data_IF_199422937033
#
_entry.id   IF_199422937033
#
_cell.length_a   1.000
_cell.length_b   1.000
_cell.length_c   1.000
_cell.angle_alpha   90.00
_cell.angle_beta   90.00
_cell.angle_gamma   90.00
#
_symmetry.space_group_name_H-M   'P 1'
#
loop_
_entity.id
_entity.type
_entity.pdbx_description
1 polymer ?
#
# COMPACT_ATOMS: atom_id res chain seq x y z
N UNK A 1 8.37 19.55 -9.28
CA UNK A 1 9.52 18.44 -8.71
C UNK A 1 8.45 17.41 -7.73
N UNK A 2 8.35 16.33 -8.15
CA UNK A 2 7.56 15.36 -7.37
C UNK A 2 6.27 14.99 -7.95
N UNK A 3 6.01 14.11 -8.66
CA UNK A 3 4.75 13.66 -8.64
C UNK A 3 4.76 12.15 -9.07
N UNK A 4 5.24 11.30 -7.93
CA UNK A 4 5.17 9.77 -7.94
C UNK A 4 4.13 9.69 -7.37
N UNK A 5 2.81 9.56 -7.97
CA UNK A 5 1.40 9.47 -7.46
C UNK A 5 1.09 9.73 -6.23
N UNK A 6 1.57 11.04 -5.89
CA UNK A 6 0.93 12.14 -4.97
C UNK A 6 -0.16 12.72 -5.07
N UNK A 7 -1.40 12.54 -5.13
CA UNK A 7 -2.39 12.49 -5.06
C UNK A 7 -2.68 13.15 -6.64
N UNK A 8 -4.02 13.48 -7.26
CA UNK A 8 -4.64 14.03 -6.25
C UNK A 8 -5.03 14.92 -4.82
N UNK A 9 -3.66 15.97 -5.02
CA UNK A 9 -3.60 16.39 -3.98
C UNK A 9 -3.55 17.87 -4.14
N UNK A 10 -3.60 18.31 -5.94
CA UNK A 10 -3.90 19.83 -6.20
C UNK A 10 -5.25 19.87 -6.09
N UNK A 11 -5.75 21.05 -5.03
CA UNK A 11 -7.31 21.39 -5.63
C UNK A 11 -7.13 21.39 -6.73
N UNK A 12 -8.09 21.28 -7.55
CA UNK A 12 -8.77 21.61 -8.75
C UNK A 12 -8.58 23.04 -9.15
N UNK A 13 -7.69 24.19 -9.57
CA UNK A 13 -8.02 25.16 -9.39
C UNK A 13 -8.44 26.14 -10.89
N UNK A 14 -9.81 25.13 -11.38
CA UNK A 14 -9.95 25.14 -12.59
C UNK A 14 -10.61 26.84 -12.58
N UNK A 15 -11.08 28.10 -11.96
CA UNK A 15 -11.30 29.40 -12.13
C UNK A 15 -10.49 30.27 -11.46
N UNK A 16 -10.00 31.64 -12.15
CA UNK A 16 -9.37 32.42 -11.30
C UNK A 16 -9.98 33.17 -10.30
N UNK A 17 -11.40 33.13 -10.43
CA UNK A 17 -12.37 33.93 -9.11
C UNK A 17 -12.21 33.39 -7.78
N UNK A 18 -12.02 31.40 -8.07
CA UNK A 18 -11.85 30.60 -6.70
C UNK A 18 -10.16 30.52 -6.51
N UNK A 19 -9.65 30.07 -7.46
CA UNK A 19 -8.15 30.79 -6.79
C UNK A 19 -7.94 31.68 -5.79
N UNK A 20 -8.63 32.83 -5.45
CA UNK A 20 -8.58 34.17 -4.48
C UNK A 20 -9.60 33.34 -3.26
N UNK A 21 -10.56 32.89 -3.27
CA UNK A 21 -11.00 32.02 -1.83
C UNK A 21 -10.33 30.42 -1.52
N UNK A 22 -10.19 29.82 -2.59
CA UNK A 22 -9.24 29.14 -2.19
C UNK A 22 -7.42 28.85 -1.37
N UNK A 23 -6.88 30.06 -1.96
CA UNK A 23 -5.44 30.52 -1.52
C UNK A 23 -5.59 30.59 -0.14
N UNK A 24 -6.24 30.60 0.81
CA UNK A 24 -5.86 30.83 2.02
C UNK A 24 -5.83 29.40 2.83
N UNK A 25 -6.81 28.72 2.05
CA UNK A 25 -7.00 27.34 2.48
C UNK A 25 -5.59 26.54 2.24
N UNK A 26 -5.11 26.70 0.78
CA UNK A 26 -4.47 26.18 0.32
C UNK A 26 -2.68 26.51 1.12
N UNK A 27 -2.08 27.44 1.46
CA UNK A 27 -1.26 27.44 2.49
C UNK A 27 -1.74 26.71 4.21
N UNK A 28 -2.92 26.61 4.70
CA UNK A 28 -3.52 26.41 5.70
C UNK A 28 -2.92 24.60 5.26
N UNK A 29 -3.60 24.06 4.21
CA UNK A 29 -3.49 22.67 4.12
C UNK A 29 -1.79 22.07 3.91
N UNK A 30 -1.27 23.20 2.68
CA UNK A 30 0.15 22.60 3.00
C UNK A 30 0.96 22.29 4.44
N UNK A 31 0.54 23.66 5.01
CA UNK A 31 1.04 23.82 6.40
C UNK A 31 1.03 22.15 7.19
N UNK A 32 -0.41 22.25 7.26
CA UNK A 32 -0.66 21.03 8.15
C UNK A 32 -0.35 19.44 7.65
N UNK A 33 -0.06 19.54 6.30
CA UNK A 33 0.24 18.22 5.86
C UNK A 33 1.89 17.98 6.16
N UNK A 34 2.54 18.92 5.85
CA UNK A 34 3.95 19.10 6.04
C UNK A 34 4.47 19.11 7.84
N UNK A 35 3.60 19.74 8.67
CA UNK A 35 3.61 19.19 9.63
C UNK A 35 3.12 17.92 10.48
N UNK A 36 2.00 17.29 10.05
CA UNK A 36 1.98 15.61 10.23
C UNK A 36 2.92 14.71 9.97
N UNK A 37 3.66 15.12 8.22
CA UNK A 37 4.78 14.58 7.55
C UNK A 37 6.13 14.19 8.51
N UNK A 38 6.20 15.78 8.92
CA UNK A 38 7.53 16.07 9.77
C UNK A 38 7.39 15.01 10.95
N UNK A 39 6.40 15.04 11.49
CA UNK A 39 6.06 13.96 12.94
C UNK A 39 6.24 12.90 12.71
N UNK A 40 5.41 12.07 11.67
CA UNK A 40 5.33 10.91 11.12
C UNK A 40 7.01 10.42 10.64
N UNK A 41 8.06 11.64 9.83
CA UNK A 41 9.13 10.94 9.46
C UNK A 41 9.82 10.98 10.44
N UNK A 42 9.44 11.74 11.57
CA UNK A 42 10.69 11.76 12.76
C UNK A 42 10.62 11.01 14.04
N UNK A 43 8.96 10.16 13.48
CA UNK A 43 9.21 9.10 14.98
C UNK A 43 10.26 8.29 15.04
N UNK A 44 10.48 8.48 16.56
CA UNK A 44 11.47 7.28 16.71
C UNK A 44 11.50 6.56 18.25
N UNK A 45 11.40 5.32 18.27
CA UNK A 45 11.37 4.77 19.65
C UNK A 45 12.86 4.12 20.46
N UNK A 46 12.40 4.02 21.50
CA UNK A 46 13.44 3.18 22.10
C UNK A 46 13.09 1.58 22.15
N UNK A 47 14.31 0.71 21.86
CA UNK A 47 13.97 -1.21 21.52
C UNK A 47 13.58 -1.51 23.04
N UNK A 48 12.95 -2.84 22.21
CA UNK A 48 12.13 -2.96 23.35
C UNK A 48 13.37 -4.32 24.77
N UNK A 49 13.69 -4.39 24.01
CA UNK A 49 15.94 -5.21 24.62
C UNK A 49 16.90 -4.61 25.01
N UNK A 50 16.81 -3.22 24.48
CA UNK A 50 18.39 -2.23 24.58
C UNK A 50 16.84 -0.89 24.86
N UNK A 51 16.71 -0.53 25.95
CA UNK A 51 15.82 0.99 26.41
C UNK A 51 16.58 2.33 26.30
N UNK A 52 18.15 1.84 25.65
CA UNK A 52 18.95 3.52 25.61
C UNK A 52 18.97 3.27 24.79
N UNK A 53 18.55 2.28 23.44
CA UNK A 53 18.71 2.79 22.08
C UNK A 53 17.08 3.04 21.75
N UNK A 54 17.17 4.65 21.75
CA UNK A 54 15.99 5.81 21.32
C UNK A 54 15.96 5.67 19.72
N UNK A 55 16.86 5.55 18.92
CA UNK A 55 17.01 6.17 17.78
C UNK A 55 16.68 5.10 16.64
N UNK A 56 15.44 4.34 16.94
CA UNK A 56 14.78 3.09 16.20
C UNK A 56 13.70 3.72 15.08
N UNK A 57 13.62 3.73 13.71
CA UNK A 57 12.89 4.25 12.98
C UNK A 57 11.90 3.62 12.01
N UNK A 58 10.70 3.55 11.71
CA UNK A 58 9.72 3.01 10.73
C UNK A 58 10.88 1.77 10.18
N UNK A 59 11.41 2.90 9.14
CA UNK A 59 12.34 2.41 7.99
C UNK A 59 13.70 2.23 8.84
N UNK A 60 14.85 1.46 8.62
CA UNK A 60 14.72 0.34 8.27
C UNK A 60 13.81 -0.52 9.25
N UNK A 61 14.22 -0.27 10.85
CA UNK A 61 14.11 -0.96 11.96
C UNK A 61 12.53 -1.26 12.34
N UNK A 62 12.13 -0.46 12.78
CA UNK A 62 10.37 -1.23 13.31
C UNK A 62 10.37 -2.14 12.56
N UNK A 63 9.92 -1.73 10.68
CA UNK A 63 9.32 -2.55 9.73
C UNK A 63 9.96 -3.96 9.96
N UNK A 64 11.48 -4.50 10.29
CA UNK A 64 12.39 -5.60 10.26
C UNK A 64 11.58 -6.19 11.65
N UNK A 65 11.64 -5.54 12.49
CA UNK A 65 11.22 -6.18 14.03
C UNK A 65 9.62 -6.31 13.58
N UNK A 66 8.46 -6.25 13.42
CA UNK A 66 7.14 -6.11 12.97
C UNK A 66 7.27 -7.37 12.26
N UNK A 67 8.02 -7.82 11.18
CA UNK A 67 8.24 -8.70 10.14
C UNK A 67 8.94 -9.50 10.75
N UNK A 68 10.01 -9.73 11.61
CA UNK A 68 11.05 -11.36 11.73
C UNK A 68 10.95 -11.79 13.19
N UNK A 69 10.24 -10.44 14.20
CA UNK A 69 10.16 -10.98 15.57
C UNK A 69 8.93 -11.97 15.97
N UNK A 70 9.07 -13.07 17.02
CA UNK A 70 7.55 -13.49 17.43
C UNK A 70 7.74 -13.67 18.72
N UNK A 71 8.77 -12.14 19.18
CA UNK A 71 8.39 -12.25 20.53
C UNK A 71 6.79 -11.27 20.91
N UNK A 72 5.82 -11.81 21.66
CA UNK A 72 4.68 -11.02 21.76
C UNK A 72 4.85 -9.84 22.50
N UNK A 73 5.81 -9.67 23.64
CA UNK A 73 5.87 -8.19 24.14
C UNK A 73 6.48 -7.59 23.56
N UNK A 74 7.70 -7.70 22.78
CA UNK A 74 8.58 -7.50 21.78
C UNK A 74 7.56 -6.38 20.76
N UNK A 75 7.05 -6.70 19.59
CA UNK A 75 5.62 -6.50 18.99
C UNK A 75 4.68 -5.69 19.91
N UNK A 76 4.36 -5.88 20.69
CA UNK A 76 3.22 -5.18 21.77
C UNK A 76 4.15 -3.78 22.02
N UNK A 77 5.07 -4.35 22.53
CA UNK A 77 5.87 -2.38 22.26
C UNK A 77 6.35 -1.78 21.38
N UNK A 78 6.42 -2.22 20.36
CA UNK A 78 7.12 -1.49 19.10
C UNK A 78 5.80 -0.89 18.45
N UNK A 79 4.71 -1.80 18.65
CA UNK A 79 4.24 -1.33 18.11
C UNK A 79 2.92 0.01 18.42
N UNK A 80 3.17 -0.41 19.80
CA UNK A 80 2.40 0.49 21.06
C UNK A 80 3.00 1.89 20.89
N UNK A 81 4.37 2.08 21.13
CA UNK A 81 5.14 3.32 20.84
C UNK A 81 5.27 3.74 19.75
N UNK A 82 5.63 2.75 18.35
CA UNK A 82 5.49 3.37 17.19
C UNK A 82 3.86 4.36 17.33
N UNK A 83 2.65 3.73 17.49
CA UNK A 83 1.63 4.68 17.43
C UNK A 83 1.76 5.68 17.88
N UNK A 84 1.97 5.64 19.45
CA UNK A 84 2.68 6.82 20.10
C UNK A 84 3.20 7.95 19.80
N UNK A 85 4.00 7.52 18.97
CA UNK A 85 5.29 8.56 18.42
C UNK A 85 5.11 9.27 16.98
N UNK A 86 4.28 8.00 16.30
CA UNK A 86 3.82 8.88 14.97
C UNK A 86 2.33 9.53 15.00
N UNK A 87 1.49 8.89 15.95
CA UNK A 87 0.14 8.89 15.76
C UNK A 87 -0.60 10.24 16.49
N UNK A 88 -0.18 9.77 17.76
CA UNK A 88 -0.93 10.50 18.75
C UNK A 88 -0.30 12.06 18.93
N UNK A 89 0.68 12.15 17.84
CA UNK A 89 1.57 13.87 18.22
C UNK A 89 0.45 14.63 16.98
N UNK A 90 0.22 13.91 16.29
CA UNK A 90 -0.55 14.43 15.34
C UNK A 90 -2.41 14.72 14.98
N UNK A 91 -2.66 14.50 16.01
CA UNK A 91 -4.12 14.33 16.54
C UNK A 91 -4.84 15.47 15.91
N UNK A 92 -4.53 16.60 16.56
CA UNK A 92 -4.94 18.36 16.88
C UNK A 92 -5.15 18.25 14.87
N UNK A 93 -3.86 18.22 14.22
CA UNK A 93 -3.36 18.88 13.28
C UNK A 93 -4.49 17.94 11.94
N UNK A 94 -4.59 16.87 12.39
CA UNK A 94 -5.90 16.08 11.33
C UNK A 94 -7.20 16.25 11.61
N UNK A 95 -7.26 16.85 12.90
CA UNK A 95 -8.43 17.63 13.34
C UNK A 95 -8.74 18.59 12.17
N UNK A 96 -7.79 19.47 12.19
CA UNK A 96 -7.63 20.77 11.42
C UNK A 96 -7.78 20.95 10.22
N UNK A 97 -7.37 19.89 9.73
CA UNK A 97 -7.17 19.34 8.41
C UNK A 97 -8.73 18.69 7.46
N UNK A 98 -9.51 18.29 8.57
CA UNK A 98 -10.72 17.89 8.05
C UNK A 98 -11.34 18.86 7.95
N UNK A 99 -11.38 19.97 8.59
CA UNK A 99 -12.16 21.55 8.59
C UNK A 99 -12.01 21.97 7.21
N UNK A 100 -10.51 21.90 7.09
CA UNK A 100 -9.23 22.69 5.65
C UNK A 100 -10.41 21.88 4.63
N UNK A 101 -10.47 20.59 4.56
CA UNK A 101 -10.94 20.12 3.51
C UNK A 101 -12.71 20.03 3.14
N UNK A 102 -13.23 20.29 4.39
CA UNK A 102 -14.51 20.44 4.34
C UNK A 102 -15.05 21.81 3.66
N UNK A 103 -14.44 22.86 4.18
CA UNK A 103 -14.13 24.68 3.18
C UNK A 103 -13.66 24.32 2.11
N UNK A 104 -12.62 23.46 1.71
CA UNK A 104 -12.14 22.93 0.43
C UNK A 104 -13.51 22.97 -0.53
N UNK A 105 -14.30 21.71 -0.11
CA UNK A 105 -15.33 21.07 -0.40
C UNK A 105 -16.38 21.83 -1.09
N UNK A 106 -16.72 22.55 -0.15
CA UNK A 106 -17.99 23.69 -0.42
C UNK A 106 -17.43 25.11 -1.34
N UNK A 107 -16.39 25.10 -1.41
CA UNK A 107 -15.90 26.30 -2.65
C UNK A 107 -15.84 25.77 -3.64
N UNK A 108 -16.10 24.29 -3.81
CA UNK A 108 -15.66 23.47 -5.36
C UNK A 108 -17.48 23.25 -5.24
N UNK A 109 -18.49 23.41 -4.34
CA UNK A 109 -19.68 23.10 -4.79
C UNK A 109 -20.15 21.91 -4.55
N UNK A 110 -19.22 21.17 -3.46
CA UNK A 110 -19.73 19.69 -3.11
C UNK A 110 -19.63 19.26 -1.86
N UNK A 111 -20.65 18.71 -1.16
CA UNK A 111 -21.43 18.89 0.07
C UNK A 111 -20.47 19.10 1.33
N UNK A 112 -19.20 17.80 1.20
CA UNK A 112 -18.29 17.55 1.93
C UNK A 112 -17.25 16.84 1.12
N UNK A 113 -15.76 16.95 2.10
CA UNK A 113 -14.90 16.25 1.82
C UNK A 113 -14.80 14.67 1.31
N UNK A 114 -15.31 14.01 1.95
CA UNK A 114 -15.98 12.53 1.65
C UNK A 114 -16.43 12.23 0.45
N UNK A 115 -17.34 12.98 -0.32
CA UNK A 115 -18.06 13.60 -1.49
C UNK A 115 -16.83 13.75 -2.28
N UNK A 116 -15.90 14.69 -1.85
CA UNK A 116 -15.04 15.06 -3.03
C UNK A 116 -14.18 14.38 -3.27
N UNK A 117 -13.64 13.41 -2.34
CA UNK A 117 -12.97 12.21 -2.40
C UNK A 117 -12.84 11.15 -3.63
N UNK A 118 -14.10 10.95 -3.81
CA UNK A 118 -15.28 9.92 -4.39
C UNK A 118 -15.04 10.74 -5.85
N UNK A 119 -14.89 11.66 -6.05
CA UNK A 119 -15.83 12.36 -7.32
C UNK A 119 -14.89 11.74 -8.56
N UNK A 120 -13.59 11.48 -8.57
CA UNK A 120 -12.89 10.72 -9.57
C UNK A 120 -13.33 9.59 -9.91
N UNK A 121 -14.38 8.90 -9.59
CA UNK A 121 -14.79 7.68 -9.62
C UNK A 121 -15.77 7.99 -10.11
N UNK A 122 -16.13 9.12 -10.08
CA UNK A 122 -18.19 9.66 -11.20
C UNK A 122 -19.27 8.22 -10.90
N UNK A 123 -18.92 7.77 -9.73
CA UNK A 123 -20.43 7.23 -9.41
C UNK A 123 -21.11 7.83 -8.07
N UNK A 124 -22.07 8.05 -8.15
CA UNK A 124 -23.71 8.47 -6.70
C UNK A 124 -23.33 7.39 -5.95
N UNK A 125 -23.19 5.93 -6.20
CA UNK A 125 -23.76 4.90 -5.21
C UNK A 125 -22.12 3.92 -4.85
N UNK A 126 -20.90 4.94 -5.32
CA UNK A 126 -19.58 3.89 -5.10
C UNK A 126 -18.98 3.52 -4.24
N UNK A 127 -19.67 3.71 -2.73
CA UNK A 127 -19.62 2.92 -1.63
C UNK A 127 -20.51 1.74 -1.49
N UNK A 128 -21.43 2.05 -2.22
CA UNK A 128 -22.78 1.03 -1.54
C UNK A 128 -21.86 -0.23 -2.63
N UNK A 129 -21.38 0.32 -3.92
CA UNK A 129 -21.00 -0.95 -5.26
C UNK A 129 -19.50 -1.68 -4.43
N UNK A 130 -18.95 -0.50 -3.55
CA UNK A 130 -17.02 -1.54 -3.33
C UNK A 130 -18.01 -2.54 -1.98
N UNK A 131 -18.83 -2.03 -1.19
CA UNK A 131 -19.69 -2.83 -0.34
C UNK A 131 -20.58 -4.28 -0.31
N UNK A 132 -20.88 -4.16 -1.54
CA UNK A 132 -21.49 -5.16 -2.51
C UNK A 132 -20.44 -6.14 -2.94
N UNK A 133 -19.29 -5.71 -4.14
CA UNK A 133 -18.46 -6.33 -4.06
C UNK A 133 -17.38 -6.73 -2.66
N UNK A 134 -17.05 -5.78 -1.58
CA UNK A 134 -16.47 -7.10 -0.06
C UNK A 134 -17.28 -8.09 0.51
N UNK A 135 -18.89 -8.19 0.20
CA UNK A 135 -19.87 -8.95 0.65
C UNK A 135 -19.44 -10.48 0.34
N UNK A 136 -19.26 -10.01 -1.46
CA UNK A 136 -19.23 -11.16 -2.27
C UNK A 136 -17.79 -12.06 -1.50
N UNK A 137 -16.52 -11.19 -1.34
CA UNK A 137 -15.17 -11.86 -1.33
C UNK A 137 -14.72 -11.86 0.26
N UNK A 138 -15.75 -11.74 0.97
CA UNK A 138 -16.00 -11.72 2.51
C UNK A 138 -16.06 -13.12 3.14
N UNK A 139 -17.05 -14.16 2.07
CA UNK A 139 -16.54 -15.67 2.77
C UNK A 139 -15.11 -16.16 2.59
N UNK A 140 -14.24 -15.45 1.76
CA UNK A 140 -13.29 -16.56 1.33
C UNK A 140 -12.27 -15.94 2.25
N UNK A 141 -12.60 -14.29 2.74
CA UNK A 141 -11.47 -13.80 3.46
C UNK A 141 -12.00 -14.27 5.44
N UNK A 142 -13.04 -14.55 5.52
CA UNK A 142 -13.74 -15.34 6.92
C UNK A 142 -13.21 -16.43 6.94
N UNK A 143 -12.59 -17.72 5.87
CA UNK A 143 -12.43 -18.88 5.91
C UNK A 143 -10.90 -18.73 6.09
N UNK A 144 -9.84 -17.75 5.37
CA UNK A 144 -8.76 -17.29 5.41
C UNK A 144 -8.67 -16.63 7.26
N UNK A 145 -8.92 -15.79 7.73
CA UNK A 145 -8.90 -15.17 8.94
C UNK A 145 -9.09 -16.12 10.04
N UNK A 146 -9.80 -17.30 9.66
CA UNK A 146 -10.30 -18.12 10.63
C UNK A 146 -9.20 -19.47 10.74
N UNK A 147 -8.75 -19.42 9.51
CA UNK A 147 -7.64 -20.53 9.66
C UNK A 147 -6.45 -19.57 10.56
N UNK A 148 -5.82 -18.19 9.98
CA UNK A 148 -4.43 -18.11 10.45
C UNK A 148 -4.67 -17.80 11.97
N UNK A 149 -6.06 -17.72 12.25
CA UNK A 149 -6.29 -17.71 13.68
C UNK A 149 -5.70 -18.75 14.38
N UNK A 150 -6.54 -19.85 13.73
CA UNK A 150 -6.62 -21.05 14.46
C UNK A 150 -4.69 -21.33 14.22
N UNK A 151 -3.64 -21.05 13.47
CA UNK A 151 -2.39 -21.01 13.51
C UNK A 151 -1.92 -20.54 14.19
N UNK A 152 -1.85 -19.44 14.58
CA UNK A 152 -1.50 -18.37 15.61
C UNK A 152 -2.04 -18.51 17.17
N UNK A 153 -3.19 -19.27 17.34
CA UNK A 153 -3.30 -20.04 18.60
C UNK A 153 -2.45 -21.50 18.34
N UNK A 154 -2.21 -21.91 17.51
CA UNK A 154 -1.05 -23.02 17.73
C UNK A 154 -0.06 -22.67 18.11
N UNK A 155 0.59 -21.38 17.90
CA UNK A 155 1.86 -20.90 17.96
C UNK A 155 2.38 -20.47 19.23
N UNK A 156 1.05 -19.19 19.61
CA UNK A 156 1.45 -18.10 20.66
C UNK A 156 0.12 -18.97 22.28
N UNK A 157 -0.22 -20.25 21.63
CA UNK A 157 -1.18 -20.43 22.79
C UNK A 157 -2.65 -19.74 23.10
N UNK A 158 -3.39 -20.53 23.96
CA UNK A 158 -4.50 -20.26 24.21
C UNK A 158 -5.25 -19.10 24.84
N UNK A 159 -4.07 -18.95 25.66
CA UNK A 159 -3.98 -17.63 27.14
C UNK A 159 -3.85 -16.27 26.26
N UNK A 160 -2.98 -15.99 24.89
CA UNK A 160 -2.76 -14.96 23.63
C UNK A 160 -4.37 -14.78 22.96
N UNK A 161 -4.76 -16.06 22.37
CA UNK A 161 -5.71 -16.13 21.08
C UNK A 161 -6.61 -16.87 21.77
N UNK A 162 -7.73 -16.46 21.62
CA UNK A 162 -9.02 -17.02 21.56
C UNK A 162 -9.21 -16.91 20.36
N UNK A 163 -10.29 -18.24 20.52
CA UNK A 163 -10.82 -18.89 19.43
C UNK A 163 -12.43 -17.92 18.41
N UNK A 164 -12.98 -16.83 18.97
CA UNK A 164 -13.63 -16.32 18.77
C UNK A 164 -12.99 -15.02 18.32
N UNK A 165 -12.44 -14.09 19.26
CA UNK A 165 -12.02 -12.85 19.36
C UNK A 165 -11.31 -12.48 18.21
N UNK A 166 -11.18 -11.18 17.86
CA UNK A 166 -10.75 -10.57 17.07
C UNK A 166 -9.28 -11.03 17.11
N UNK A 167 -8.38 -10.20 16.05
CA UNK A 167 -7.05 -11.02 16.04
C UNK A 167 -6.09 -9.79 16.57
N UNK A 168 -5.53 -9.46 17.19
CA UNK A 168 -4.20 -8.65 17.59
C UNK A 168 -3.58 -7.89 16.92
N UNK A 169 -4.09 -6.57 16.20
CA UNK A 169 -2.85 -6.13 15.22
C UNK A 169 -1.53 -6.66 15.15
N UNK A 170 -0.79 -6.15 15.54
CA UNK A 170 1.08 -6.58 16.15
C UNK A 170 1.46 -7.94 16.08
N UNK A 171 0.87 -8.85 15.86
CA UNK A 171 1.26 -10.09 15.52
C UNK A 171 1.15 -10.61 14.12
N UNK A 172 0.60 -9.74 13.18
CA UNK A 172 0.48 -10.14 11.95
C UNK A 172 1.60 -9.57 10.78
N UNK A 173 2.73 -9.92 11.33
CA UNK A 173 3.97 -9.44 10.18
C UNK A 173 4.10 -8.03 9.64
N UNK A 174 3.47 -7.11 9.74
CA UNK A 174 3.23 -6.18 9.82
C UNK A 174 2.46 -4.91 10.52
N UNK A 175 3.39 -3.69 10.81
CA UNK A 175 2.85 -2.68 11.88
C UNK A 175 1.87 -2.66 12.12
N UNK A 176 0.57 -2.08 10.81
CA UNK A 176 -0.82 -2.30 10.57
C UNK A 176 -1.61 -3.12 10.35
N UNK A 177 -0.82 -4.72 10.62
CA UNK A 177 -2.04 -5.83 9.91
C UNK A 177 -2.26 -5.56 8.56
N UNK A 178 -1.86 -4.95 7.53
CA UNK A 178 -2.52 -4.96 6.16
C UNK A 178 -2.13 -5.78 5.61
N UNK A 179 -0.95 -6.88 5.52
CA UNK A 179 0.02 -7.77 5.10
C UNK A 179 0.29 -8.53 5.70
N UNK A 180 0.14 -9.80 5.58
CA UNK A 180 0.43 -11.01 6.47
C UNK A 180 1.10 -12.08 5.89
N UNK A 181 2.11 -11.85 5.02
CA UNK A 181 3.25 -12.43 4.19
C UNK A 181 4.28 -12.23 4.92
N UNK A 182 4.32 -11.66 5.76
CA UNK A 182 5.82 -11.88 6.90
C UNK A 182 5.26 -13.32 8.20
N UNK A 183 4.34 -13.63 8.26
CA UNK A 183 4.08 -14.73 9.13
C UNK A 183 3.67 -16.32 8.71
N UNK A 184 4.02 -16.31 7.11
CA UNK A 184 3.86 -17.31 6.76
C UNK A 184 4.57 -19.01 7.05
N UNK A 185 5.74 -18.78 7.83
CA UNK A 185 6.70 -19.51 8.48
C UNK A 185 5.40 -20.14 9.13
N UNK A 186 4.63 -19.43 10.17
CA UNK A 186 3.63 -19.98 11.10
C UNK A 186 2.38 -20.34 10.21
N UNK A 187 2.07 -19.91 9.41
CA UNK A 187 0.78 -20.16 9.13
C UNK A 187 0.40 -20.98 7.46
N UNK A 188 1.70 -21.42 6.82
CA UNK A 188 1.70 -22.00 5.68
C UNK A 188 1.18 -23.50 5.92
N UNK A 189 0.18 -23.97 4.80
CA UNK A 189 -0.59 -24.98 4.85
C UNK A 189 0.34 -26.42 4.66
N UNK A 190 1.12 -26.44 4.01
CA UNK A 190 1.83 -27.53 3.48
C UNK A 190 3.67 -27.24 4.19
N UNK A 191 4.08 -27.09 5.16
CA UNK A 191 5.12 -26.95 5.76
C UNK A 191 6.24 -27.79 5.32
N UNK A 192 7.51 -27.21 4.53
CA UNK A 192 8.91 -28.09 3.56
C UNK A 192 8.45 -27.36 2.55
N UNK A 193 7.44 -27.82 2.07
CA UNK A 193 7.46 -27.03 0.72
C UNK A 193 7.50 -26.02 0.13
N UNK A 194 8.71 -25.51 -0.02
CA UNK A 194 9.42 -24.10 -0.28
C UNK A 194 8.59 -23.41 -1.65
N UNK A 195 7.93 -22.31 -1.78
CA UNK A 195 7.34 -21.30 -2.57
C UNK A 195 8.43 -21.40 -3.63
N UNK A 196 7.33 -21.23 -4.94
CA UNK A 196 8.56 -21.23 -6.10
C UNK A 196 9.47 -19.75 -5.12
N UNK A 197 10.82 -19.62 -6.02
CA UNK A 197 11.81 -18.60 -6.17
C UNK A 197 12.89 -18.47 -7.15
N UNK A 198 12.45 -17.63 -8.02
CA UNK A 198 13.09 -17.88 -8.76
C UNK A 198 14.66 -16.96 -8.75
N UNK A 199 14.63 -16.43 -8.29
CA UNK A 199 15.96 -15.86 -6.93
C UNK A 199 17.59 -16.37 -7.42
N UNK A 200 17.77 -17.55 -6.66
CA UNK A 200 18.91 -18.54 -6.67
C UNK A 200 19.05 -18.33 -8.81
N UNK A 201 17.98 -18.71 -9.52
CA UNK A 201 18.15 -19.15 -10.90
C UNK A 201 18.84 -17.88 -11.83
N UNK A 202 17.78 -17.07 -10.98
CA UNK A 202 18.13 -15.35 -12.05
C UNK A 202 19.51 -15.34 -11.77
N UNK A 203 20.30 -15.39 -10.33
CA UNK A 203 21.70 -15.02 -10.32
C UNK A 203 22.47 -16.05 -10.97
N UNK A 204 22.35 -17.49 -10.78
CA UNK A 204 23.30 -18.31 -11.75
C UNK A 204 23.00 -17.74 -12.82
N UNK A 205 21.78 -17.10 -13.94
CA UNK A 205 22.17 -16.84 -15.32
C UNK A 205 22.19 -15.74 -15.53
N UNK A 206 23.10 -14.86 -14.37
CA UNK A 206 23.70 -13.54 -14.51
C UNK A 206 22.69 -12.42 -15.02
N UNK A 207 21.32 -12.41 -14.13
CA UNK A 207 20.15 -11.24 -14.53
C UNK A 207 20.74 -10.20 -13.83
N UNK A 208 20.46 -9.07 -14.47
CA UNK A 208 20.65 -7.46 -14.11
C UNK A 208 19.21 -6.46 -14.26
N UNK A 209 19.53 -5.47 -13.65
CA UNK A 209 18.08 -4.95 -13.39
C UNK A 209 17.86 -4.27 -15.03
N UNK A 210 18.89 -4.24 -15.77
CA UNK A 210 18.82 -3.76 -17.11
C UNK A 210 18.13 -4.83 -17.93
N UNK A 211 18.35 -6.38 -17.82
CA UNK A 211 18.22 -7.39 -18.32
C UNK A 211 16.26 -7.76 -17.92
N UNK A 212 16.04 -7.37 -16.95
CA UNK A 212 14.87 -7.44 -16.54
C UNK A 212 14.04 -6.83 -16.85
N UNK A 213 14.23 -5.35 -17.25
CA UNK A 213 13.51 -4.48 -17.79
C UNK A 213 13.29 -4.59 -19.42
N UNK A 214 14.02 -5.13 -19.94
CA UNK A 214 14.33 -5.91 -21.57
C UNK A 214 12.90 -6.79 -21.79
N UNK A 215 13.33 -7.45 -20.74
CA UNK A 215 12.47 -8.87 -20.50
C UNK A 215 10.74 -8.28 -20.34
N UNK A 216 10.54 -7.49 -19.33
CA UNK A 216 9.37 -6.60 -19.27
C UNK A 216 9.19 -6.01 -20.77
N UNK A 217 10.04 -5.40 -21.34
CA UNK A 217 9.50 -4.70 -22.58
C UNK A 217 8.99 -5.61 -23.46
N UNK A 218 9.64 -7.22 -23.73
CA UNK A 218 9.55 -8.64 -24.36
C UNK A 218 8.33 -8.85 -24.55
N UNK A 219 7.39 -8.79 -22.82
CA UNK A 219 6.42 -9.42 -22.47
C UNK A 219 5.20 -8.45 -23.35
N UNK A 220 5.58 -7.18 -23.41
CA UNK A 220 5.11 -6.21 -23.73
C UNK A 220 4.29 -6.49 -24.99
N UNK A 221 5.68 -6.49 -26.04
CA UNK A 221 5.26 -6.10 -27.31
C UNK A 221 5.51 -8.35 -27.95
N UNK A 222 4.87 -8.75 -27.02
CA UNK A 222 4.58 -10.35 -27.29
C UNK A 222 3.13 -10.01 -27.50
N UNK A 223 2.32 -9.76 -27.05
CA UNK A 223 0.91 -8.86 -26.48
C UNK A 223 0.39 -7.73 -28.00
N UNK A 224 1.71 -7.25 -28.81
CA UNK A 224 1.68 -6.32 -29.73
C UNK A 224 1.32 -5.14 -29.11
N UNK A 225 2.14 -4.60 -27.97
CA UNK A 225 1.85 -3.24 -27.34
C UNK A 225 3.44 -2.56 -27.83
N UNK A 226 3.39 -1.09 -27.61
CA UNK A 226 4.43 -0.82 -27.87
C UNK A 226 5.72 -0.79 -27.38
N UNK A 227 6.99 -0.77 -28.26
CA UNK A 227 8.48 -0.77 -27.50
C UNK A 227 8.73 0.48 -27.13
N UNK A 228 9.08 1.00 -26.05
CA UNK A 228 9.35 1.66 -24.95
C UNK A 228 10.46 2.81 -25.66
N UNK A 229 10.92 2.26 -26.69
CA UNK A 229 12.60 3.41 -27.31
C UNK A 229 13.44 3.67 -26.65
N UNK A 230 14.70 4.50 -26.95
CA UNK A 230 16.18 4.32 -26.64
C UNK A 230 15.88 4.93 -25.53
N UNK A 231 15.05 6.49 -25.48
CA UNK A 231 14.90 7.53 -24.46
C UNK A 231 14.74 7.08 -23.14
N UNK A 232 13.61 5.98 -22.99
CA UNK A 232 13.13 5.05 -21.41
C UNK A 232 14.66 4.36 -21.25
N UNK A 233 15.86 3.88 -21.67
CA UNK A 233 16.18 3.00 -21.62
C UNK A 233 17.70 4.34 -21.08
N UNK A 234 17.71 5.33 -21.48
CA UNK A 234 18.71 6.32 -21.22
C UNK A 234 18.46 7.13 -20.03
N UNK A 235 17.12 7.21 -19.60
CA UNK A 235 16.98 8.31 -18.93
C UNK A 235 16.58 7.75 -17.55
N UNK A 236 16.19 6.19 -17.95
CA UNK A 236 15.52 6.20 -16.38
C UNK A 236 16.17 5.61 -15.30
N UNK A 237 15.92 4.99 -14.09
CA UNK A 237 17.04 4.67 -13.15
C UNK A 237 16.74 3.44 -12.65
N UNK A 238 17.55 2.23 -13.38
CA UNK A 238 16.69 0.93 -12.67
C UNK A 238 17.42 0.23 -11.83
N UNK A 239 18.32 0.91 -11.07
CA UNK A 239 19.29 0.60 -10.15
C UNK A 239 19.69 1.69 -9.11
N UNK A 240 20.15 1.67 -7.81
CA UNK A 240 20.05 2.43 -7.10
C UNK A 240 21.94 2.68 -7.71
N UNK A 241 21.98 4.03 -8.13
CA UNK A 241 23.36 5.06 -8.59
C UNK A 241 24.52 4.84 -7.47
N UNK A 242 25.27 4.84 -8.14
CA UNK A 242 27.13 4.58 -6.69
C UNK A 242 27.07 5.89 -6.34
N UNK A 243 27.11 7.22 -7.29
CA UNK A 243 27.48 8.42 -7.10
C UNK A 243 26.40 9.41 -6.15
N UNK A 244 25.19 9.31 -6.04
CA UNK A 244 23.90 9.44 -5.25
C UNK A 244 22.94 8.58 -4.77
N UNK A 245 22.41 8.92 -3.14
CA UNK A 245 21.72 8.00 -2.56
C UNK A 245 19.82 8.28 -3.53
N UNK A 246 19.38 7.71 -3.68
CA UNK A 246 18.03 7.51 -4.90
C UNK A 246 17.19 7.33 -3.68
N UNK A 247 15.86 8.03 -4.04
CA UNK A 247 14.24 7.54 -3.50
C UNK A 247 14.28 6.13 -3.84
N UNK A 248 14.38 5.04 -3.47
CA UNK A 248 14.31 3.22 -4.34
C UNK A 248 12.99 3.12 -4.15
N UNK A 249 11.78 3.62 -3.73
CA UNK A 249 10.57 3.09 -4.36
C UNK A 249 9.98 3.47 -5.33
N UNK A 250 9.51 2.02 -6.25
CA UNK A 250 9.50 1.91 -7.56
C UNK A 250 8.68 2.98 -8.00
N UNK A 251 8.61 3.34 -9.02
CA UNK A 251 7.61 4.46 -9.93
C UNK A 251 8.07 4.61 -11.32
N UNK A 252 7.04 5.05 -11.86
CA UNK A 252 6.88 5.41 -13.30
C UNK A 252 5.96 6.77 -13.44
N UNK A 253 6.52 7.59 -14.23
CA UNK A 253 6.58 8.94 -14.77
C UNK A 253 6.54 9.51 -16.64
N UNK A 254 5.85 10.19 -16.44
CA UNK A 254 4.74 10.41 -17.82
C UNK A 254 5.37 12.44 -17.71
N UNK A 255 6.47 12.88 -18.50
CA UNK A 255 7.40 13.94 -17.88
C UNK A 255 6.25 15.11 -18.83
N UNK A 256 5.25 14.66 -19.30
CA UNK A 256 3.79 15.45 -19.29
C UNK A 256 4.24 16.18 -21.28
N UNK A 257 5.32 15.44 -21.62
CA UNK A 257 5.74 15.96 -23.12
C UNK A 257 5.27 15.16 -24.43
N UNK A 258 4.79 13.92 -24.04
CA UNK A 258 4.32 13.12 -24.77
C UNK A 258 5.75 12.21 -25.53
N UNK A 259 7.15 12.25 -25.29
CA UNK A 259 8.10 11.38 -25.56
C UNK A 259 9.05 10.94 -24.49
N UNK A 260 9.05 11.33 -23.20
CA UNK A 260 9.49 10.97 -22.29
C UNK A 260 8.76 10.77 -21.30
N UNK A 261 9.40 9.37 -21.00
CA UNK A 261 9.10 8.44 -20.21
C UNK A 261 9.55 7.75 -19.33
N UNK A 262 9.86 7.43 -18.08
CA UNK A 262 10.56 6.98 -17.31
C UNK A 262 10.65 6.19 -15.95
N UNK A 263 11.38 5.66 -15.88
CA UNK A 263 10.69 4.59 -14.38
C UNK A 263 12.27 5.18 -13.91
N UNK A 264 12.03 5.16 -11.98
CA UNK A 264 12.84 5.12 -11.34
C UNK A 264 12.62 4.03 -10.23
N UNK A 265 13.94 2.43 -10.20
CA UNK A 265 13.52 1.63 -9.51
C UNK A 265 14.86 1.52 -9.25
N UNK A 266 15.31 0.78 -7.63
CA UNK A 266 16.02 0.15 -7.38
C UNK A 266 16.21 -1.07 -7.47
N UNK A 267 16.02 -1.68 -8.84
CA UNK A 267 15.89 -3.30 -8.32
C UNK A 267 16.76 -4.04 -8.09
N UNK A 268 16.70 -4.71 -6.78
CA UNK A 268 17.22 -6.25 -6.68
C UNK A 268 17.42 -7.24 -7.63
N UNK A 269 18.06 -8.52 -7.89
CA UNK A 269 18.13 -9.61 -9.04
C UNK A 269 17.26 -10.16 -7.81
N UNK A 270 15.55 -10.41 -7.53
CA UNK A 270 14.78 -11.51 -7.11
C UNK A 270 13.78 -11.61 -7.83
N UNK A 271 13.11 -12.45 -7.30
CA UNK A 271 11.76 -12.90 -8.57
C UNK A 271 10.93 -11.21 -7.91
N UNK A 272 10.70 -10.75 -6.81
CA UNK A 272 9.73 -9.98 -6.33
C UNK A 272 10.10 -8.61 -6.91
N UNK A 273 11.57 -8.32 -6.94
CA UNK A 273 11.90 -7.15 -8.11
C UNK A 273 11.13 -7.70 -9.54
N UNK A 274 11.54 -8.66 -9.70
CA UNK A 274 11.45 -9.17 -11.45
C UNK A 274 9.37 -9.00 -11.67
N UNK A 275 8.55 -9.05 -10.72
CA UNK A 275 6.96 -8.70 -10.49
C UNK A 275 7.20 -7.12 -10.64
N UNK A 276 7.69 -6.54 -9.97
CA UNK A 276 8.07 -5.24 -9.68
C UNK A 276 8.05 -4.30 -10.94
N UNK A 277 9.15 -4.88 -11.54
CA UNK A 277 9.27 -4.41 -13.15
C UNK A 277 8.60 -4.46 -13.70
N UNK A 278 7.96 -5.46 -14.08
CA UNK A 278 6.86 -5.65 -15.06
C UNK A 278 5.32 -4.87 -14.64
N UNK A 279 5.02 -4.65 -13.38
CA UNK A 279 4.28 -3.48 -13.16
C UNK A 279 4.35 -2.04 -13.35
N UNK A 280 5.97 -1.56 -12.88
CA UNK A 280 6.54 -0.56 -13.24
C UNK A 280 5.87 -0.30 -15.05
N UNK A 281 6.52 -1.12 -15.68
CA UNK A 281 6.54 -1.31 -17.26
C UNK A 281 5.72 -1.28 -17.72
N UNK A 282 4.06 -2.02 -17.05
CA UNK A 282 2.57 -1.51 -17.22
C UNK A 282 2.17 0.15 -16.87
N UNK A 283 2.90 0.78 -15.96
CA UNK A 283 2.76 2.38 -16.40
C UNK A 283 2.52 2.72 -16.92
N UNK A 284 4.18 2.75 -17.68
CA UNK A 284 4.99 3.49 -18.94
C UNK A 284 3.99 3.25 -20.37
N UNK A 285 3.68 1.55 -20.03
CA UNK A 285 2.36 1.31 -21.33
C UNK A 285 1.35 2.09 -21.34
N UNK A 286 0.71 2.21 -20.32
CA UNK A 286 -0.58 3.21 -20.14
C UNK A 286 -0.24 4.64 -20.79
N UNK A 287 0.75 5.31 -19.99
CA UNK A 287 1.08 6.45 -20.67
C UNK A 287 1.55 6.29 -22.01
N UNK A 288 2.05 5.47 -22.50
CA UNK A 288 2.46 5.65 -24.48
C UNK A 288 1.03 5.34 -25.03
N UNK A 289 -0.38 4.71 -24.81
CA UNK A 289 -1.44 4.65 -24.93
C UNK A 289 -2.02 6.05 -25.12
N UNK A 290 -2.06 7.06 -23.91
CA UNK A 290 -2.94 8.04 -24.01
C UNK A 290 -2.28 8.77 -24.18
N UNK A 291 -1.06 8.82 -24.60
CA UNK A 291 0.20 10.27 -25.05
C UNK A 291 -0.51 11.10 -25.72
N UNK A 292 -1.64 10.80 -27.09
CA UNK A 292 -1.93 11.73 -27.77
C UNK A 292 -3.18 12.39 -27.27
N UNK A 293 -3.94 12.13 -26.26
CA UNK A 293 -4.62 12.77 -25.72
C UNK A 293 -4.55 14.44 -25.10
N UNK A 294 -5.16 15.62 -24.99
CA UNK A 294 -4.90 16.80 -24.31
C UNK A 294 -4.71 16.02 -22.83
N UNK A 295 -3.58 16.89 -22.33
CA UNK A 295 -3.35 17.06 -21.06
C UNK A 295 -4.37 16.65 -20.03
N UNK A 296 -4.66 17.18 -19.58
CA UNK A 296 -6.47 16.61 -18.76
C UNK A 296 -6.91 15.24 -18.63
N UNK A 297 -6.23 14.85 -19.84
CA UNK A 297 -7.16 13.16 -20.30
C UNK A 297 -5.86 12.50 -20.08
N UNK A 298 -4.68 12.95 -19.38
CA UNK A 298 -3.72 11.99 -19.68
C UNK A 298 -3.61 11.43 -18.35
N UNK A 299 -4.84 10.17 -17.74
CA UNK A 299 -4.92 9.60 -16.22
C UNK A 299 -5.42 8.14 -16.53
N UNK A 300 -5.75 7.48 -15.94
CA UNK A 300 -6.40 6.73 -15.76
C UNK A 300 -7.64 6.87 -15.66
N UNK A 301 -8.57 5.54 -16.36
CA UNK A 301 -10.34 6.08 -16.29
C UNK A 301 -10.60 6.71 -14.67
N UNK A 302 -10.18 5.78 -13.77
CA UNK A 302 -10.58 6.04 -12.59
C UNK A 302 -8.56 6.17 -11.66
N UNK A 303 -8.69 6.49 -10.60
CA UNK A 303 -7.66 6.14 -10.00
C UNK A 303 -6.87 4.69 -10.25
N UNK A 304 -8.05 3.95 -9.82
CA UNK A 304 -7.76 2.33 -9.90
C UNK A 304 -7.37 1.35 -11.02
N UNK A 305 -7.60 2.53 -12.34
CA UNK A 305 -7.49 1.58 -13.54
C UNK A 305 -5.19 1.72 -13.72
N UNK A 306 -4.91 2.50 -12.68
CA UNK A 306 -3.40 2.15 -13.31
C UNK A 306 -2.84 1.16 -12.26
N UNK A 307 -3.48 1.01 -10.76
CA UNK A 307 -2.89 0.36 -10.34
C UNK A 307 -3.67 -0.80 -10.68
N UNK A 308 -4.09 -1.76 -11.10
CA UNK A 308 -5.25 -2.74 -11.77
C UNK A 308 -4.26 -3.36 -12.87
N UNK A 309 -3.88 -2.30 -14.07
CA UNK A 309 -3.21 -3.04 -15.04
C UNK A 309 -2.12 -3.51 -14.43
N UNK A 310 -1.08 -2.63 -13.77
CA UNK A 310 0.26 -3.42 -13.30
C UNK A 310 -0.11 -4.13 -12.16
N UNK A 311 -0.89 -4.22 -11.61
CA UNK A 311 -0.89 -6.04 -11.00
C UNK A 311 -1.73 -7.57 -11.42
N UNK A 312 -2.59 -6.85 -12.96
CA UNK A 312 -2.81 -7.90 -13.83
C UNK A 312 -1.40 -8.50 -14.45
N UNK A 313 -0.96 -7.37 -14.85
CA UNK A 313 0.70 -7.84 -15.61
C UNK A 313 1.17 -8.95 -14.66
N UNK A 314 1.76 -8.28 -13.34
CA UNK A 314 2.14 -9.11 -12.19
C UNK A 314 1.49 -10.70 -11.82
N UNK A 315 0.15 -10.83 -12.05
CA UNK A 315 -0.53 -12.15 -11.78
C UNK A 315 -0.16 -12.80 -13.22
N UNK A 316 0.17 -12.48 -14.22
CA UNK A 316 0.72 -13.63 -15.43
C UNK A 316 1.87 -13.99 -15.21
N UNK A 317 2.68 -12.55 -14.70
CA UNK A 317 4.19 -12.92 -14.82
C UNK A 317 4.60 -13.58 -13.70
N UNK A 318 3.69 -13.84 -12.52
CA UNK A 318 3.86 -14.72 -11.72
C UNK A 318 4.32 -16.05 -11.63
N UNK A 319 3.22 -16.42 -12.55
CA UNK A 319 2.70 -17.81 -13.04
C UNK A 319 3.95 -19.25 -12.96
N UNK A 320 3.93 -19.89 -12.71
CA UNK A 320 5.40 -21.11 -12.77
C UNK A 320 5.60 -21.35 -14.19
N UNK A 321 4.27 -21.66 -14.88
CA UNK A 321 4.06 -21.90 -16.42
C UNK A 321 5.00 -20.74 -17.28
N UNK A 322 5.02 -19.24 -16.58
CA UNK A 322 5.62 -17.56 -17.69
C UNK A 322 7.06 -18.52 -17.16
N UNK A 323 7.92 -18.85 -15.42
CA UNK A 323 8.86 -19.11 -15.29
C UNK A 323 9.58 -19.79 -15.74
N UNK A 324 8.83 -21.20 -16.51
CA UNK A 324 9.65 -22.10 -16.97
C UNK A 324 10.15 -21.96 -18.57
N UNK A 325 9.25 -21.01 -18.73
CA UNK A 325 9.01 -20.89 -20.60
C UNK A 325 10.96 -19.74 -20.55
N UNK A 326 10.98 -18.76 -19.34
CA UNK A 326 11.82 -18.13 -18.80
C UNK A 326 13.38 -19.07 -18.58
N UNK A 327 12.94 -20.16 -18.29
CA UNK A 327 14.00 -20.89 -18.01
C UNK A 327 14.57 -20.96 -16.95
N UNK A 328 13.73 -20.42 -15.59
CA UNK A 328 14.30 -20.29 -14.16
C UNK A 328 13.24 -21.08 -13.21
N UNK A 329 12.34 -21.58 -14.02
CA UNK A 329 11.74 -23.08 -12.99
C UNK A 329 11.78 -24.39 -13.58
N UNK A 330 11.90 -25.53 -13.25
CA UNK A 330 11.94 -26.53 -13.82
C UNK A 330 10.75 -27.33 -14.18
N UNK A 331 10.53 -27.81 -14.90
CA UNK A 331 8.94 -28.71 -15.82
C UNK A 331 8.31 -29.73 -14.12
N UNK A 332 9.32 -30.03 -13.34
CA UNK A 332 8.87 -31.12 -12.21
C UNK A 332 8.21 -30.85 -11.23
N UNK A 333 7.85 -29.67 -10.67
CA UNK A 333 7.48 -29.31 -9.62
C UNK A 333 6.18 -30.11 -9.27
N UNK A 334 6.20 -30.90 -8.26
CA UNK A 334 4.55 -31.54 -7.33
C UNK A 334 3.47 -30.35 -7.31
N UNK A 335 2.58 -30.21 -8.79
CA UNK A 335 1.98 -29.45 -8.53
C UNK A 335 1.10 -29.08 -7.41
N UNK A 336 0.15 -30.44 -6.85
CA UNK A 336 -1.32 -29.81 -5.83
C UNK A 336 -0.31 -29.03 -4.96
N UNK A 337 0.67 -29.26 -3.65
CA UNK A 337 0.91 -28.78 -2.60
C UNK A 337 1.53 -27.60 -2.62
N UNK A 338 2.32 -27.27 -3.72
CA UNK A 338 3.04 -26.33 -4.21
C UNK A 338 2.16 -24.89 -4.84
N UNK A 339 0.79 -25.51 -5.35
CA UNK A 339 -0.20 -24.49 -5.87
C UNK A 339 -0.88 -24.20 -4.83
N UNK A 340 -1.19 -24.89 -3.44
CA UNK A 340 -2.21 -24.36 -2.63
C UNK A 340 -1.10 -23.78 -2.01
N UNK A 341 0.15 -24.34 -1.54
CA UNK A 341 0.58 -22.99 -0.61
C UNK A 341 1.48 -21.50 -1.45
N UNK A 342 1.28 -21.78 -2.94
CA UNK A 342 0.88 -20.60 -3.85
C UNK A 342 -0.20 -19.66 -3.76
N UNK A 343 -1.00 -20.19 -3.97
CA UNK A 343 -2.40 -19.64 -4.01
C UNK A 343 -3.12 -19.21 -2.46
N UNK A 344 -2.72 -19.88 -1.54
CA UNK A 344 -2.48 -19.14 -0.09
C UNK A 344 -1.48 -18.28 0.98
N UNK A 345 0.07 -18.25 -0.20
CA UNK A 345 0.63 -16.97 -0.08
C UNK A 345 -0.17 -16.21 -1.29
N UNK A 346 -0.52 -16.05 -1.86
CA UNK A 346 -1.44 -14.95 -2.73
C UNK A 346 -2.70 -14.35 -2.36
N UNK A 347 -3.78 -15.38 -1.58
CA UNK A 347 -4.66 -15.02 -0.94
C UNK A 347 -4.30 -13.85 0.13
N UNK A 348 -2.96 -14.71 1.32
CA UNK A 348 -2.42 -13.60 2.59
C UNK A 348 -2.39 -12.31 2.26
N UNK A 349 -1.21 -12.42 0.83
CA UNK A 349 -1.53 -10.63 0.19
C UNK A 349 -2.08 -10.10 0.19
N UNK A 350 -2.64 -10.74 -1.10
CA UNK A 350 -4.25 -9.79 -1.67
C UNK A 350 -5.55 -9.70 -1.35
N UNK A 351 -6.19 -10.82 -0.77
CA UNK A 351 -7.51 -11.07 0.04
C UNK A 351 -7.13 -10.56 1.99
N UNK A 352 -5.92 -10.61 2.50
CA UNK A 352 -5.56 -10.19 3.49
C UNK A 352 -5.66 -8.39 3.78
N UNK A 353 -4.92 -7.97 2.49
CA UNK A 353 -5.21 -6.52 2.39
C UNK A 353 -6.23 -5.85 2.06
N UNK A 354 -7.46 -6.27 1.60
CA UNK A 354 -8.86 -5.78 1.11
C UNK A 354 -9.43 -4.98 2.60
N UNK A 355 -10.04 -6.09 3.99
CA UNK A 355 -10.41 -5.34 4.76
C UNK A 355 -9.81 -4.05 5.46
N UNK A 356 -8.35 -3.96 4.99
CA UNK A 356 -7.23 -3.04 5.64
C UNK A 356 -7.89 -1.64 5.08
N UNK A 357 -7.54 -2.01 3.49
CA UNK A 357 -8.19 -0.74 2.66
C UNK A 357 -9.54 -0.25 2.86
N UNK A 358 -10.91 -1.12 2.97
CA UNK A 358 -12.02 -0.56 3.36
C UNK A 358 -12.17 0.08 5.01
N UNK A 359 -11.36 -0.34 5.68
CA UNK A 359 -11.90 -0.74 6.96
C UNK A 359 -11.08 1.20 6.89
N UNK A 360 -9.91 1.54 5.88
CA UNK A 360 -9.41 3.04 6.69
C UNK A 360 -10.08 3.78 5.65
N UNK A 361 -10.37 3.49 4.32
CA UNK A 361 -11.05 4.25 3.58
C UNK A 361 -12.50 4.72 4.01
N UNK A 362 -13.01 4.11 4.13
CA UNK A 362 -14.21 4.04 5.00
C UNK A 362 -14.01 4.46 6.31
N UNK A 363 -13.58 4.68 6.71
CA UNK A 363 -13.12 5.50 8.39
C UNK A 363 -12.89 6.91 7.99
N UNK A 364 -11.89 7.00 6.90
CA UNK A 364 -11.61 8.77 6.55
C UNK A 364 -12.95 9.30 6.04
N UNK A 365 -13.52 8.96 4.91
CA UNK A 365 -14.59 8.99 4.28
C UNK A 365 -15.65 9.25 5.44
N UNK A 366 -15.72 8.90 6.44
CA UNK A 366 -17.23 8.63 7.51
C UNK A 366 -16.69 10.23 8.58
N UNK A 367 -15.21 10.31 8.91
CA UNK A 367 -14.71 11.59 9.09
C UNK A 367 -15.11 12.45 8.34
N UNK A 368 -14.81 12.79 7.58
CA UNK A 368 -14.59 13.83 6.39
C UNK A 368 -16.17 14.00 6.01
N UNK A 369 -16.93 13.37 5.99
CA UNK A 369 -18.26 13.87 5.36
C UNK A 369 -19.18 13.98 6.90
N UNK A 370 -18.67 13.98 7.70
CA UNK A 370 -19.70 14.17 9.09
C UNK A 370 -19.94 13.12 9.65
N UNK A 371 -20.69 11.86 8.98
CA UNK A 371 -20.92 10.99 9.47
C UNK A 371 -20.25 10.14 10.57
N UNK A 372 -19.17 10.37 10.85
CA UNK A 372 -18.76 9.95 13.04
C UNK A 372 -18.33 11.39 13.06
N UNK A 373 -18.48 12.00 14.34
CA UNK A 373 -17.57 12.42 15.15
C UNK A 373 -16.26 12.69 15.19
N UNK A 374 -15.70 13.99 14.81
CA UNK A 374 -14.11 14.11 14.61
C UNK A 374 -13.15 13.42 15.91
N UNK A 375 -14.14 13.96 16.96
CA UNK A 375 -13.55 13.62 17.96
C UNK A 375 -13.55 12.13 18.69
N UNK A 376 -14.44 11.16 18.20
CA UNK A 376 -14.10 9.83 18.23
C UNK A 376 -13.11 9.10 17.28
N UNK A 377 -12.18 9.87 16.84
CA UNK A 377 -11.69 9.19 15.23
C UNK A 377 -10.96 7.60 15.91
N UNK A 378 -10.31 7.47 16.86
CA UNK A 378 -9.60 6.53 17.13
C UNK A 378 -10.72 5.57 17.32
N UNK A 379 -11.79 5.39 18.33
CA UNK A 379 -12.95 4.44 18.45
C UNK A 379 -13.38 4.07 17.41
N UNK A 380 -13.48 5.24 16.34
CA UNK A 380 -14.39 4.92 15.04
C UNK A 380 -13.33 3.90 14.20
N UNK A 381 -12.15 4.26 14.29
CA UNK A 381 -11.25 3.23 13.37
C UNK A 381 -11.03 2.08 13.75
N UNK A 382 -11.07 1.91 15.29
CA UNK A 382 -11.05 0.72 15.40
C UNK A 382 -12.20 -0.12 15.55
N UNK A 383 -13.41 0.56 15.46
CA UNK A 383 -14.97 -0.39 14.91
C UNK A 383 -15.04 -0.79 13.72
N UNK A 384 -14.05 0.24 12.76
CA UNK A 384 -14.74 -0.01 11.66
C UNK A 384 -13.25 -1.18 11.26
N UNK A 385 -11.96 -1.40 12.03
CA UNK A 385 -10.95 -2.56 11.83
C UNK A 385 -11.21 -3.59 12.36
N UNK A 386 -12.22 -3.64 13.42
CA UNK A 386 -12.79 -4.77 14.00
C UNK A 386 -13.91 -5.73 13.29
N UNK A 387 -14.81 -4.71 12.48
CA UNK A 387 -15.95 -4.77 11.71
C UNK A 387 -15.41 -5.77 10.08
N UNK A 388 -14.84 -4.63 9.74
CA UNK A 388 -14.21 -5.56 8.40
C UNK A 388 -12.93 -6.76 8.77
N UNK A 389 -11.92 -6.53 8.94
CA UNK A 389 -11.05 -7.23 9.63
C UNK A 389 -11.06 -8.39 10.37
N UNK A 390 -12.10 -7.71 11.41
CA UNK A 390 -11.88 -8.76 12.90
C UNK A 390 -10.31 -8.90 13.30
N UNK A 391 -9.59 -7.33 13.53
CA UNK A 391 -8.61 -6.93 13.69
C UNK A 391 -8.59 -6.13 15.16
N UNK A 392 -8.16 -6.21 16.18
CA UNK A 392 -8.04 -5.35 17.42
C UNK A 392 -6.68 -4.72 17.68
N UNK A 393 -6.65 -3.82 18.37
CA UNK A 393 -5.44 -3.46 18.94
C UNK A 393 -4.91 -4.06 20.13
N UNK A 394 -3.66 -4.69 20.33
CA UNK A 394 -3.08 -5.50 21.50
C UNK A 394 -3.27 -4.80 22.57
N UNK A 395 -3.34 -3.43 22.88
CA UNK A 395 -3.80 -2.82 24.39
C UNK A 395 -4.75 -1.58 24.22
N UNK A 396 -5.79 -1.48 25.52
CA UNK A 396 -6.85 -0.38 25.45
C UNK A 396 -6.01 0.62 24.81
N UNK A 397 -6.81 1.73 23.92
CA UNK A 397 -7.13 2.86 23.25
C UNK A 397 -8.13 3.98 23.56
N UNK A 398 -7.35 4.84 23.22
CA UNK A 398 -8.34 6.08 23.92
C UNK A 398 -8.26 7.07 22.91
N UNK A 399 -9.45 8.28 23.01
CA UNK A 399 -9.09 9.27 21.77
C UNK A 399 -8.27 10.35 22.08
N UNK A 400 -7.22 10.05 23.17
CA UNK A 400 -5.87 10.75 22.76
C UNK A 400 -4.97 10.03 22.11
N UNK A 401 -5.11 8.95 21.45
CA UNK A 401 -4.69 7.94 20.76
C UNK A 401 -5.16 8.46 19.72
N UNK A 402 -4.38 8.58 18.23
CA UNK A 402 -4.52 8.92 17.09
C UNK A 402 -3.80 7.70 16.05
N UNK A 403 -4.43 6.37 16.40
CA UNK A 403 -3.52 5.22 15.50
C UNK A 403 -3.82 5.12 13.86
N UNK A 404 -4.70 5.28 13.63
CA UNK A 404 -4.86 5.80 12.00
C UNK A 404 -3.53 6.84 11.52
N UNK A 405 -3.02 7.68 12.03
CA UNK A 405 -2.27 8.71 11.85
C UNK A 405 -1.12 8.06 11.81
N UNK A 406 -0.83 7.11 12.38
CA UNK A 406 0.45 5.82 12.77
C UNK A 406 0.88 5.75 10.73
N UNK A 407 0.05 5.56 9.95
CA UNK A 407 0.07 4.95 8.85
C UNK A 407 -0.04 5.81 7.76
N UNK A 408 1.32 6.02 6.85
CA UNK A 408 1.43 7.24 5.81
C UNK A 408 0.47 7.67 5.38
N UNK A 409 -0.39 6.95 4.98
CA UNK A 409 -1.29 7.86 3.55
C UNK A 409 -2.00 8.66 4.26
N UNK A 410 -2.35 8.24 5.85
CA UNK A 410 -3.55 9.72 6.60
C UNK A 410 -3.03 10.98 6.92
N UNK A 411 -1.70 11.31 7.73
CA UNK A 411 -0.76 12.40 7.31
C UNK A 411 -0.36 13.03 5.83
N UNK A 412 -0.29 12.25 5.07
CA UNK A 412 0.19 12.34 3.35
C UNK A 412 -1.45 12.90 2.82
N UNK A 413 -2.82 13.04 3.46
CA UNK A 413 -3.47 12.53 3.19
C UNK A 413 -3.59 12.29 1.25
N UNK A 414 -3.10 10.86 1.07
CA UNK A 414 -3.15 9.80 -0.22
C UNK A 414 -4.49 8.92 -0.19
N UNK A 415 -5.61 9.26 -1.19
CA UNK A 415 -6.73 8.23 -1.32
C UNK A 415 -6.22 6.36 -0.86
N UNK A 416 -6.83 5.96 0.07
CA UNK A 416 -6.58 3.94 0.22
C UNK A 416 -7.28 2.87 -0.87
N UNK A 417 -8.78 3.61 -1.39
CA UNK A 417 -9.40 2.87 -2.00
C UNK A 417 -9.11 2.57 -3.54
N UNK A 418 -8.08 3.21 -4.24
CA UNK A 418 -7.53 2.95 -5.69
C UNK A 418 -7.35 1.63 -5.73
#
# INVERSE_FOLDING_TARGET
>A
MLQTEAGANALPLDTLDRQLLIFPYVEQYNRLINEMLYIYNGATICGYQQPFACNLRYIPDLKEIMAKSRDWDELQHTWLEYHRKAGREMRDGYEQLVDVMNEVAYVNNVTNAGEYWYLPYESGNFRQDVDIVWEQIRPLYDGLHAYVRRKLREYYGPERINRIAPLPSHILGNMYAQSWSNILDIIIPYPGKKLIDITPRMLEQGYTPLLMFQLAEEFFTSINMSAVGPEFYQNSIFEQPIDRRAFCEPSAWDFCNRHDFRVKVCADINQKSMISVHHEMAHIQYFLQYRHLPKVFRNGANPAFHQAIGDAVGLSVSTPKHFQTLGLLQRSVDESSYDINYLFSMAIDKVAFLPFALSLDNWRYDILSGNANKHMMNCHYWNLREKYSGIKPPVLRSEKDFDPGAKYHVPANIPYVK
#
